data_IF_938407419192
#
_entry.id   IF_938407419192
#
_cell.length_a   1.000
_cell.length_b   1.000
_cell.length_c   1.000
_cell.angle_alpha   90.00
_cell.angle_beta   90.00
_cell.angle_gamma   90.00
#
_symmetry.space_group_name_H-M   'P 1'
#
loop_
_entity.id
_entity.type
_entity.pdbx_description
1 polymer ?
#
# COMPACT_ATOMS: atom_id res chain seq x y z
N UNK A 1 7.92 -15.96 -6.68
CA UNK A 1 8.78 -14.82 -7.53
C UNK A 1 8.31 -13.06 -7.01
N UNK A 2 8.66 -12.98 -6.36
CA UNK A 2 8.56 -10.82 -5.83
C UNK A 2 9.50 -10.15 -6.69
N UNK A 3 8.61 -10.15 -8.00
CA UNK A 3 8.58 -9.02 -9.20
C UNK A 3 8.62 -8.02 -8.42
N UNK A 4 9.64 -6.98 -7.72
CA UNK A 4 9.34 -6.18 -6.85
C UNK A 4 8.90 -4.96 -8.18
N UNK A 5 7.92 -4.58 -8.25
CA UNK A 5 7.18 -4.00 -9.47
C UNK A 5 7.94 -2.15 -8.72
N UNK A 6 8.69 -2.07 -9.38
CA UNK A 6 9.43 -0.91 -8.85
C UNK A 6 8.92 0.44 -9.49
N UNK A 7 7.52 1.05 -8.53
CA UNK A 7 6.92 2.02 -9.33
C UNK A 7 7.92 3.07 -9.48
N UNK A 8 7.82 2.94 -10.53
CA UNK A 8 8.46 4.61 -11.31
C UNK A 8 8.23 5.84 -10.12
N UNK A 9 8.57 6.98 -10.30
CA UNK A 9 8.55 8.41 -9.49
C UNK A 9 7.08 8.89 -10.03
N UNK A 10 6.47 8.83 -11.15
CA UNK A 10 5.41 9.01 -12.01
C UNK A 10 4.47 8.28 -11.37
N UNK A 11 4.36 7.24 -11.85
CA UNK A 11 3.60 5.77 -11.31
C UNK A 11 2.87 6.39 -9.93
N UNK A 12 4.13 5.88 -9.30
CA UNK A 12 4.04 5.66 -7.69
C UNK A 12 3.34 7.43 -7.50
N UNK A 13 3.62 8.62 -7.98
CA UNK A 13 2.80 9.43 -7.52
C UNK A 13 1.29 9.51 -7.80
N UNK A 14 1.31 8.77 -9.35
CA UNK A 14 -0.81 8.71 -9.33
C UNK A 14 -1.32 8.06 -8.54
N UNK A 15 -0.58 6.59 -8.23
CA UNK A 15 -1.20 5.51 -7.54
C UNK A 15 -1.50 6.32 -6.39
N UNK A 16 -0.70 6.94 -5.52
CA UNK A 16 -0.54 7.47 -4.33
C UNK A 16 -1.88 8.47 -4.07
N UNK A 17 -1.68 9.68 -5.37
CA UNK A 17 -2.59 10.80 -5.29
C UNK A 17 -4.35 10.30 -5.72
N UNK A 18 -4.20 9.55 -6.31
CA UNK A 18 -5.37 8.84 -7.34
C UNK A 18 -6.27 7.67 -6.63
N UNK A 19 -5.92 7.12 -5.91
CA UNK A 19 -6.32 5.60 -5.21
C UNK A 19 -5.79 5.54 -3.55
N UNK A 20 -5.42 6.12 -2.69
CA UNK A 20 -5.12 6.45 -1.60
C UNK A 20 -4.83 7.91 -1.10
N UNK A 21 -5.23 9.26 -1.88
CA UNK A 21 -5.42 10.40 -1.71
C UNK A 21 -4.43 11.30 -0.74
N UNK A 22 -3.23 10.67 -0.77
CA UNK A 22 -1.82 11.02 -0.47
C UNK A 22 -1.51 12.17 -1.08
N UNK A 23 -1.18 13.70 -0.54
CA UNK A 23 -1.15 14.58 -1.16
C UNK A 23 0.34 14.75 -1.52
N UNK A 24 1.64 14.90 -2.50
CA UNK A 24 2.79 14.46 -2.44
C UNK A 24 3.56 15.80 -3.11
N UNK A 25 2.74 17.06 -3.21
CA UNK A 25 3.81 17.64 -3.79
C UNK A 25 5.01 18.79 -2.97
N UNK A 26 5.24 18.40 -2.00
CA UNK A 26 6.37 18.30 -1.13
C UNK A 26 7.26 17.28 -0.94
N UNK A 27 7.02 16.33 -1.26
CA UNK A 27 7.24 14.87 -1.35
C UNK A 27 9.36 14.90 -1.88
N UNK A 28 10.21 15.17 -1.04
CA UNK A 28 11.47 14.88 -1.62
C UNK A 28 12.19 12.64 -1.89
N UNK A 29 13.07 12.78 -2.41
CA UNK A 29 13.38 11.52 -2.53
C UNK A 29 13.35 10.39 -1.67
N UNK A 30 13.22 10.85 -0.43
CA UNK A 30 13.66 10.59 1.04
C UNK A 30 11.57 9.36 1.10
N UNK A 31 10.68 10.34 1.07
CA UNK A 31 9.44 10.48 1.07
C UNK A 31 8.58 9.52 -0.06
N UNK A 32 9.73 9.42 -1.11
CA UNK A 32 9.23 8.46 -2.47
C UNK A 32 9.75 7.08 -1.75
N UNK A 33 10.94 6.98 -1.52
CA UNK A 33 11.73 5.53 -1.17
C UNK A 33 10.89 5.34 0.27
N UNK A 34 10.25 5.79 1.48
CA UNK A 34 9.38 5.56 2.25
C UNK A 34 7.86 5.51 1.70
N UNK A 35 7.16 5.95 0.93
CA UNK A 35 6.43 5.55 -0.21
C UNK A 35 6.41 4.68 -0.67
N UNK A 36 7.49 4.20 -1.45
CA UNK A 36 7.60 2.04 -1.75
C UNK A 36 7.88 1.75 -0.58
N UNK A 37 8.55 1.43 0.47
CA UNK A 37 8.56 0.96 1.33
C UNK A 37 7.27 0.45 2.03
N UNK A 38 6.22 1.36 2.14
CA UNK A 38 4.79 1.05 2.34
C UNK A 38 3.61 0.97 1.32
N UNK A 39 3.98 0.21 0.28
CA UNK A 39 3.15 -0.65 -1.18
C UNK A 39 3.29 -2.08 -0.79
N UNK A 40 2.40 -3.04 -0.33
CA UNK A 40 2.65 -3.97 -0.96
C UNK A 40 1.78 -4.65 -2.22
N UNK A 41 2.21 -6.00 -3.06
CA UNK A 41 1.25 -6.07 -4.70
C UNK A 41 1.26 -7.07 -3.99
N UNK A 42 -0.04 -7.79 -4.46
CA UNK A 42 -0.56 -8.97 -4.67
C UNK A 42 -1.11 -9.48 -6.18
N UNK A 43 -1.63 -10.45 -6.43
CA UNK A 43 -1.77 -10.77 -7.44
C UNK A 43 -3.74 -10.76 -7.45
N UNK A 44 -4.30 -10.66 -6.41
CA UNK A 44 -5.91 -10.59 -6.07
C UNK A 44 -5.68 -10.39 -4.29
N UNK A 45 -7.04 -10.15 -4.12
CA UNK A 45 -7.50 -10.25 -2.39
C UNK A 45 -7.46 -11.38 -1.60
N UNK A 46 -7.23 -12.20 -2.34
CA UNK A 46 -7.18 -13.98 -1.31
C UNK A 46 -6.23 -14.06 -1.27
N UNK A 47 -4.71 -13.46 -1.85
CA UNK A 47 -3.27 -13.88 -1.59
C UNK A 47 -3.15 -12.76 -0.37
N UNK A 48 -3.98 -11.80 -0.47
CA UNK A 48 -3.75 -10.63 0.29
C UNK A 48 -4.26 -11.00 1.25
N UNK A 49 -5.42 -11.30 1.44
CA UNK A 49 -5.57 -12.67 3.06
C UNK A 49 -5.25 -12.97 3.42
N UNK A 50 -4.24 -14.27 2.78
CA UNK A 50 -3.51 -15.18 3.25
C UNK A 50 -2.05 -14.47 3.70
N UNK A 51 -1.97 -13.84 3.36
CA UNK A 51 -0.38 -13.11 3.51
C UNK A 51 -0.39 -12.28 4.76
N UNK A 52 -1.82 -11.62 5.39
CA UNK A 52 -1.79 -11.00 6.10
C UNK A 52 -2.83 -10.95 7.04
N UNK A 53 -3.06 -11.94 7.22
CA UNK A 53 -3.95 -12.76 7.97
C UNK A 53 -5.08 -11.46 8.24
N UNK A 54 -5.33 -10.95 7.61
CA UNK A 54 -6.50 -9.61 7.71
C UNK A 54 -8.25 -10.27 7.84
N UNK A 55 -8.35 -11.21 7.47
CA UNK A 55 -10.07 -11.88 7.83
C UNK A 55 -9.84 -12.50 9.25
N UNK A 56 -8.74 -12.93 9.54
CA UNK A 56 -8.75 -13.38 10.98
C UNK A 56 -8.81 -12.03 12.09
N UNK A 57 -8.26 -10.91 11.73
CA UNK A 57 -8.58 -10.12 12.77
C UNK A 57 -9.44 -8.99 12.33
N UNK A 58 -10.27 -9.36 11.48
CA UNK A 58 -11.08 -8.25 11.19
C UNK A 58 -12.12 -8.86 10.38
N UNK A 59 -12.39 -10.08 10.86
CA UNK A 59 -13.68 -10.74 10.24
C UNK A 59 -15.17 -10.99 9.69
N UNK A 60 -15.77 -9.23 9.94
CA UNK A 60 -16.54 -8.27 9.27
C UNK A 60 -16.10 -7.49 8.20
N UNK A 61 -14.41 -7.16 8.09
CA UNK A 61 -14.09 -6.47 7.10
C UNK A 61 -13.45 -7.38 6.08
N UNK A 62 -14.11 -8.77 5.43
CA UNK A 62 -13.66 -9.58 4.62
C UNK A 62 -13.64 -9.41 3.59
N UNK A 63 -14.17 -8.57 2.83
CA UNK A 63 -14.53 -8.42 1.35
C UNK A 63 -13.55 -7.57 0.50
N UNK A 64 -13.83 -7.98 -0.95
CA UNK A 64 -12.78 -7.43 -1.40
C UNK A 64 -14.06 -5.85 -1.77
N UNK A 65 -15.12 -5.37 -1.68
CA UNK A 65 -15.82 -4.22 -1.79
C UNK A 65 -15.33 -4.18 -0.43
N UNK A 66 -15.52 -3.97 0.05
CA UNK A 66 -15.55 -3.47 1.32
C UNK A 66 -13.38 -2.41 1.63
N UNK A 67 -12.58 -3.24 1.06
CA UNK A 67 -11.02 -3.05 0.99
C UNK A 67 -11.19 -1.78 -0.07
N UNK A 68 -11.97 -2.02 -1.19
CA UNK A 68 -11.84 -1.31 -2.40
C UNK A 68 -12.22 0.06 -2.08
N UNK A 69 -13.53 -0.17 -1.35
CA UNK A 69 -14.45 1.16 -1.60
C UNK A 69 -13.71 1.82 -0.31
N UNK A 70 -13.00 1.41 0.94
CA UNK A 70 -12.35 2.01 2.00
C UNK A 70 -11.28 2.57 1.30
N UNK A 71 -10.81 2.23 -0.02
CA UNK A 71 -9.44 2.68 -0.12
C UNK A 71 -7.93 1.73 1.16
N UNK A 72 -7.89 0.85 1.46
CA UNK A 72 -7.40 -0.24 2.15
C UNK A 72 -6.64 -0.98 0.98
N UNK A 73 -6.98 -1.57 0.24
CA UNK A 73 -6.64 -1.86 -0.86
C UNK A 73 -6.83 -1.43 -2.56
N UNK A 74 -6.28 -1.43 -3.79
CA UNK A 74 -6.71 -0.68 -4.78
C UNK A 74 -5.98 -1.51 -5.96
N UNK A 75 -7.29 -1.71 -6.49
CA UNK A 75 -6.57 -2.74 -8.04
C UNK A 75 -6.19 -1.66 -9.12
N UNK A 76 -4.63 -1.77 -9.06
CA UNK A 76 -3.91 -1.08 -10.06
C UNK A 76 -3.05 -1.91 -11.20
N UNK A 77 -3.11 -1.75 -12.32
CA UNK A 77 -2.49 -2.52 -13.75
C UNK A 77 -2.43 -4.01 -13.44
N UNK A 78 -3.88 -4.85 -13.30
CA UNK A 78 -4.21 -5.89 -12.96
C UNK A 78 -3.10 -6.43 -11.89
N UNK A 79 -2.89 -5.61 -10.46
CA UNK A 79 -2.51 -5.88 -9.43
C UNK A 79 -3.36 -5.31 -8.25
N UNK A 80 -3.58 -6.23 -7.19
CA UNK A 80 -4.07 -5.79 -5.74
C UNK A 80 -3.02 -5.19 -5.12
N UNK A 81 -2.77 -3.65 -4.50
CA UNK A 81 -1.83 -2.86 -3.49
C UNK A 81 -2.47 -2.53 -2.63
N UNK A 82 -2.10 -2.83 -1.90
CA UNK A 82 -2.07 -2.50 -0.36
C UNK A 82 -1.09 -1.52 -0.19
N UNK A 83 -1.97 -0.44 0.44
CA UNK A 83 -0.97 0.73 1.49
C UNK A 83 -0.28 0.99 2.75
N UNK A 84 0.16 0.45 3.30
CA UNK A 84 0.42 0.49 4.74
C UNK A 84 0.85 1.94 5.44
N UNK A 85 -0.93 2.91 5.54
CA UNK A 85 -0.71 3.76 6.58
C UNK A 85 0.70 3.58 7.69
N UNK A 86 0.21 2.42 8.31
CA UNK A 86 1.10 2.80 9.63
C UNK A 86 3.02 2.90 8.96
N UNK A 87 3.23 1.88 8.24
CA UNK A 87 4.42 2.09 7.68
C UNK A 87 5.03 3.49 6.83
N UNK A 88 3.80 4.13 6.26
CA UNK A 88 3.82 5.44 5.90
C UNK A 88 4.08 6.72 6.86
N UNK A 89 3.41 6.47 8.17
CA UNK A 89 3.05 7.44 8.98
C UNK A 89 4.48 7.08 10.30
N UNK A 90 5.21 6.01 10.48
CA UNK A 90 5.86 5.16 10.97
C UNK A 90 7.09 6.36 11.03
N UNK A 91 7.43 7.42 11.97
CA UNK A 91 7.67 8.04 12.01
C UNK A 91 9.09 7.23 13.07
N UNK A 92 9.57 6.17 12.76
CA UNK A 92 10.80 5.63 14.21
C UNK A 92 11.76 6.38 12.89
N UNK A 93 11.51 7.60 13.80
CA UNK A 93 13.26 8.28 13.67
C UNK A 93 14.04 7.13 14.55
N UNK A 94 15.37 6.91 13.89
CA UNK A 94 16.59 6.63 14.57
C UNK A 94 16.31 6.57 15.83
N UNK A 95 16.21 4.83 16.33
CA UNK A 95 16.04 5.07 17.24
C UNK A 95 15.70 3.37 17.52
N UNK A 96 17.04 2.29 18.58
CA UNK A 96 17.34 1.38 18.31
C UNK A 96 18.52 1.16 16.82
N UNK A 97 19.85 0.88 17.10
CA UNK A 97 20.51 0.73 18.68
C UNK A 97 21.73 1.15 17.89
#
# INVERSE_FOLDING_TARGET
>A
MNDSLTFEKKELKFLLEREFFIHIDSFEDEDYAKARRAIFVYENADEFFEATGWERNNPELRTEDYLTENRVCRWWNGRFIYFSRILWEDNWGTGLE
#
